data_IF_880263715588
#
_entry.id   IF_880263715588
#
_cell.length_a   1.000
_cell.length_b   1.000
_cell.length_c   1.000
_cell.angle_alpha   90.00
_cell.angle_beta   90.00
_cell.angle_gamma   90.00
#
_symmetry.space_group_name_H-M   'P 1'
#
loop_
_entity.id
_entity.type
_entity.pdbx_description
1 polymer ?
#
# COMPACT_ATOMS: atom_id res chain seq x y z
N UNK A 1 -42.37 20.03 -111.95
CA UNK A 1 -43.92 19.66 -111.10
C UNK A 1 -42.93 18.94 -109.83
N UNK A 2 -42.63 19.34 -108.43
CA UNK A 2 -42.31 18.42 -107.47
C UNK A 2 -41.45 17.33 -107.49
N UNK A 3 -40.37 17.98 -107.20
CA UNK A 3 -39.52 18.53 -105.46
C UNK A 3 -39.01 17.18 -104.89
N UNK A 4 -37.78 17.40 -104.83
CA UNK A 4 -36.64 16.45 -103.98
C UNK A 4 -36.95 17.00 -102.47
N UNK A 5 -36.68 15.46 -101.73
CA UNK A 5 -36.54 15.26 -100.37
C UNK A 5 -35.83 14.20 -99.83
N UNK A 6 -34.13 14.62 -99.46
CA UNK A 6 -33.16 13.61 -98.57
C UNK A 6 -33.86 13.41 -97.47
N UNK A 7 -33.94 12.27 -96.85
CA UNK A 7 -33.41 11.97 -95.04
C UNK A 7 -33.06 11.04 -95.00
N UNK A 8 -32.84 10.47 -93.43
CA UNK A 8 -31.54 10.80 -92.96
C UNK A 8 -30.82 9.25 -92.07
N UNK A 9 -29.77 9.58 -91.95
CA UNK A 9 -29.19 8.29 -91.37
C UNK A 9 -29.45 7.51 -89.95
N UNK A 10 -29.83 6.62 -89.98
CA UNK A 10 -30.34 6.13 -88.32
C UNK A 10 -29.05 5.37 -88.02
N UNK A 11 -28.67 6.09 -86.77
CA UNK A 11 -28.06 5.31 -85.96
C UNK A 11 -28.55 4.12 -85.49
N UNK A 12 -27.68 3.08 -84.74
CA UNK A 12 -28.53 1.77 -84.33
C UNK A 12 -28.94 2.84 -82.33
N UNK A 13 -30.36 2.48 -81.56
CA UNK A 13 -30.84 2.71 -80.86
C UNK A 13 -30.33 2.23 -79.91
N UNK A 14 -30.20 3.27 -78.70
CA UNK A 14 -29.52 2.53 -77.09
C UNK A 14 -30.46 2.08 -76.73
N UNK A 15 -30.55 0.82 -76.32
CA UNK A 15 -31.49 -0.16 -75.30
C UNK A 15 -31.12 0.15 -74.10
N UNK A 16 -32.68 0.70 -73.17
CA UNK A 16 -32.24 1.14 -72.03
C UNK A 16 -32.33 -0.24 -70.73
N UNK A 17 -32.84 -1.40 -71.30
CA UNK A 17 -33.15 -2.43 -70.90
C UNK A 17 -31.90 -3.70 -70.17
N UNK A 18 -30.59 -2.92 -70.33
CA UNK A 18 -30.11 -3.67 -69.75
C UNK A 18 -29.69 -3.21 -67.89
N UNK A 19 -30.87 -3.76 -67.83
CA UNK A 19 -30.86 -3.82 -66.18
C UNK A 19 -30.02 -4.83 -65.62
N UNK A 20 -28.50 -3.71 -65.25
CA UNK A 20 -27.30 -4.30 -64.27
C UNK A 20 -28.49 -4.85 -62.73
N UNK A 21 -28.36 -6.41 -62.70
CA UNK A 21 -29.77 -6.72 -61.56
C UNK A 21 -28.41 -6.28 -60.58
N UNK A 22 -28.98 -5.19 -59.84
CA UNK A 22 -28.37 -5.04 -58.26
C UNK A 22 -28.52 -6.35 -57.68
N UNK A 23 -27.45 -7.50 -57.61
CA UNK A 23 -27.69 -8.48 -56.63
C UNK A 23 -27.64 -7.83 -55.21
N UNK A 24 -28.73 -7.73 -54.48
CA UNK A 24 -29.35 -7.83 -53.28
C UNK A 24 -28.60 -9.06 -52.59
N UNK A 25 -27.53 -8.79 -51.61
CA UNK A 25 -26.55 -9.81 -50.76
C UNK A 25 -28.29 -10.42 -49.91
N UNK A 26 -28.88 -11.73 -50.41
CA UNK A 26 -29.66 -12.85 -49.47
C UNK A 26 -28.96 -13.45 -48.60
N UNK A 27 -29.96 -13.68 -47.86
CA UNK A 27 -29.21 -14.93 -46.34
C UNK A 27 -28.39 -15.88 -47.17
N UNK A 28 -28.85 -16.37 -48.14
CA UNK A 28 -28.51 -18.25 -48.45
C UNK A 28 -27.25 -17.41 -49.67
N UNK A 29 -27.02 -16.33 -49.91
CA UNK A 29 -25.47 -15.47 -51.14
C UNK A 29 -24.67 -15.07 -50.33
N UNK A 30 -24.62 -15.13 -48.61
CA UNK A 30 -23.58 -14.44 -48.40
C UNK A 30 -23.53 -13.41 -47.24
N UNK A 31 -25.32 -13.20 -46.86
CA UNK A 31 -25.05 -11.91 -46.27
C UNK A 31 -24.92 -12.72 -44.64
N UNK A 32 -25.05 -13.46 -44.30
CA UNK A 32 -24.69 -13.70 -43.33
C UNK A 32 -23.05 -14.07 -42.74
N UNK A 33 -22.39 -13.44 -43.67
CA UNK A 33 -20.75 -12.89 -43.18
C UNK A 33 -20.96 -11.82 -42.94
N UNK A 34 -21.57 -10.90 -43.51
CA UNK A 34 -21.28 -9.75 -42.95
C UNK A 34 -22.49 -9.19 -41.75
N UNK A 35 -23.39 -10.24 -41.62
CA UNK A 35 -24.22 -10.25 -40.45
C UNK A 35 -23.05 -10.39 -38.93
N UNK A 36 -22.59 -11.70 -39.47
CA UNK A 36 -21.01 -12.34 -38.78
C UNK A 36 -20.16 -11.32 -38.45
N UNK A 37 -19.81 -10.80 -39.21
CA UNK A 37 -18.67 -9.73 -39.30
C UNK A 37 -19.01 -8.30 -38.21
N UNK A 38 -20.52 -8.18 -38.37
CA UNK A 38 -21.07 -6.96 -37.79
C UNK A 38 -20.90 -7.45 -36.27
N UNK A 39 -21.67 -8.49 -35.74
CA UNK A 39 -21.68 -8.90 -34.33
C UNK A 39 -20.10 -9.36 -33.82
N UNK A 40 -19.29 -10.11 -34.82
CA UNK A 40 -17.60 -9.53 -33.91
C UNK A 40 -17.25 -8.57 -34.02
N UNK A 41 -17.79 -7.14 -34.78
CA UNK A 41 -17.05 -5.44 -34.31
C UNK A 41 -18.01 -5.36 -33.36
N UNK A 42 -19.13 -6.17 -33.19
CA UNK A 42 -19.69 -4.96 -31.74
C UNK A 42 -19.22 -5.77 -30.69
N UNK A 43 -19.05 -6.98 -30.93
CA UNK A 43 -18.45 -7.69 -29.51
C UNK A 43 -16.97 -7.25 -28.54
N UNK A 44 -16.37 -6.65 -30.39
CA UNK A 44 -15.15 -6.27 -30.13
C UNK A 44 -15.00 -4.70 -29.52
N UNK A 45 -16.11 -3.92 -29.79
CA UNK A 45 -16.87 -2.67 -29.36
C UNK A 45 -17.01 -2.53 -28.00
N UNK A 46 -17.74 -3.66 -27.75
CA UNK A 46 -18.85 -3.91 -26.30
C UNK A 46 -17.58 -4.47 -25.17
N UNK A 47 -16.41 -5.35 -25.83
CA UNK A 47 -15.31 -5.87 -24.95
C UNK A 47 -14.36 -4.65 -24.94
N UNK A 48 -14.41 -3.80 -25.85
CA UNK A 48 -13.79 -2.48 -25.54
C UNK A 48 -14.44 -1.50 -24.60
N UNK A 49 -15.61 -0.90 -24.46
CA UNK A 49 -16.35 -0.71 -23.95
C UNK A 49 -16.18 -1.18 -22.54
N UNK A 50 -16.56 -2.49 -22.35
CA UNK A 50 -16.21 -3.31 -20.85
C UNK A 50 -15.19 -2.69 -20.19
N UNK A 51 -14.15 -3.14 -20.96
CA UNK A 51 -12.95 -2.99 -20.42
C UNK A 51 -12.12 -1.18 -20.46
N UNK A 52 -12.69 -0.49 -20.95
CA UNK A 52 -12.63 1.06 -20.57
C UNK A 52 -13.30 1.59 -19.67
N UNK A 53 -14.47 1.01 -19.60
CA UNK A 53 -15.72 1.79 -18.81
C UNK A 53 -16.26 0.64 -17.65
N UNK A 54 -15.83 -0.45 -17.46
CA UNK A 54 -15.26 -1.32 -16.42
C UNK A 54 -15.08 -0.28 -15.45
N UNK A 55 -13.72 0.24 -15.36
CA UNK A 55 -12.61 0.77 -14.74
C UNK A 55 -13.21 1.99 -14.65
N UNK A 56 -14.35 2.36 -14.81
CA UNK A 56 -15.43 3.69 -14.71
C UNK A 56 -16.37 3.92 -13.76
N UNK A 57 -16.11 2.78 -12.97
CA UNK A 57 -16.77 2.28 -11.49
C UNK A 57 -16.11 2.11 -10.71
N UNK A 58 -14.82 2.39 -10.73
CA UNK A 58 -13.67 1.86 -9.69
C UNK A 58 -14.45 3.07 -9.15
N UNK A 59 -14.88 3.40 -7.65
CA UNK A 59 -14.87 3.89 -6.72
C UNK A 59 -13.38 5.04 -6.56
N UNK A 60 -13.94 6.42 -6.51
CA UNK A 60 -13.07 6.98 -7.21
C UNK A 60 -12.11 6.89 -5.64
N UNK A 61 -10.86 6.82 -6.15
CA UNK A 61 -9.93 6.91 -4.91
C UNK A 61 -9.64 7.60 -4.26
N UNK A 62 -9.76 7.80 -2.91
CA UNK A 62 -10.48 8.47 -1.54
C UNK A 62 -8.94 9.11 -1.18
N UNK A 63 -9.33 10.30 -1.40
CA UNK A 63 -7.58 11.73 -0.94
C UNK A 63 -6.77 11.77 -2.57
N UNK A 64 -6.66 13.16 -2.78
CA UNK A 64 -6.05 13.68 -3.49
C UNK A 64 -4.68 14.21 -3.97
N UNK A 65 -4.44 13.91 -3.08
CA UNK A 65 -2.87 14.22 -2.45
C UNK A 65 -2.32 15.54 -2.21
N UNK A 66 -3.96 16.54 -1.67
CA UNK A 66 -3.21 17.99 -1.74
C UNK A 66 -4.69 18.34 -0.49
N UNK A 67 -4.99 18.22 -0.50
CA UNK A 67 -6.72 18.67 0.75
C UNK A 67 -6.66 17.20 1.60
N UNK A 68 -6.43 17.66 2.38
CA UNK A 68 -6.71 16.52 4.04
C UNK A 68 -8.35 16.01 3.97
N UNK A 69 -9.40 17.29 3.43
CA UNK A 69 -10.80 16.65 3.28
C UNK A 69 -11.38 15.47 2.04
N UNK A 70 -10.16 15.42 1.18
CA UNK A 70 -10.65 14.68 0.25
C UNK A 70 -10.48 13.14 0.67
N UNK A 71 -9.58 12.99 2.15
CA UNK A 71 -9.67 11.25 2.73
C UNK A 71 -10.60 11.14 3.63
N UNK A 72 -11.58 12.18 3.64
CA UNK A 72 -13.03 11.68 4.24
C UNK A 72 -12.41 11.16 5.52
N UNK A 73 -11.67 10.89 6.56
CA UNK A 73 -11.59 11.07 7.81
C UNK A 73 -11.85 11.94 8.70
N UNK A 74 -12.87 11.42 9.96
CA UNK A 74 -12.95 12.39 11.28
C UNK A 74 -12.03 13.03 11.71
N UNK A 75 -11.79 14.52 11.41
CA UNK A 75 -10.86 15.52 11.81
C UNK A 75 -11.14 15.70 12.97
N UNK A 76 -11.66 14.68 14.44
CA UNK A 76 -12.29 15.84 15.41
C UNK A 76 -12.93 15.31 16.20
N UNK A 77 -12.03 14.62 17.69
CA UNK A 77 -11.21 15.26 18.18
C UNK A 77 -9.58 15.70 17.32
N UNK A 78 -8.95 16.45 17.62
CA UNK A 78 -7.60 16.14 17.17
C UNK A 78 -6.53 17.08 18.40
N UNK A 79 -5.56 16.17 18.43
CA UNK A 79 -4.39 17.12 19.67
C UNK A 79 -3.11 17.63 18.92
N UNK A 80 -3.28 17.29 17.89
CA UNK A 80 -2.10 18.08 16.87
C UNK A 80 -2.62 19.19 16.02
N UNK A 81 -1.99 20.42 15.22
CA UNK A 81 -2.61 21.35 14.69
C UNK A 81 -2.90 20.27 12.90
N UNK A 82 -3.97 20.36 12.63
CA UNK A 82 -4.76 19.75 11.89
C UNK A 82 -3.68 20.45 10.07
N UNK A 83 -3.41 21.60 10.14
CA UNK A 83 -2.35 22.61 9.21
C UNK A 83 -0.94 21.95 9.37
N UNK A 84 -0.63 20.93 10.04
CA UNK A 84 0.69 20.56 9.67
C UNK A 84 0.36 18.97 9.50
N UNK A 85 -1.47 18.54 9.29
CA UNK A 85 -1.07 17.86 8.71
C UNK A 85 -1.35 17.09 7.26
N UNK A 86 -0.35 16.40 6.75
CA UNK A 86 0.48 16.29 5.07
C UNK A 86 -0.56 15.31 4.63
N UNK A 87 -1.38 15.99 3.18
CA UNK A 87 -1.33 14.33 1.62
C UNK A 87 0.48 13.98 1.55
N UNK A 88 0.42 12.65 1.74
CA UNK A 88 1.55 12.32 1.20
C UNK A 88 2.08 12.35 -0.43
N UNK A 89 0.71 13.03 -0.75
CA UNK A 89 0.83 13.72 -2.75
C UNK A 89 -0.16 12.32 -3.18
N UNK A 90 -0.25 12.96 -4.45
CA UNK A 90 -1.14 11.64 -5.08
C UNK A 90 -1.10 10.22 -5.20
N UNK A 91 -0.10 9.53 -4.72
CA UNK A 91 0.41 8.29 -4.96
C UNK A 91 0.01 7.61 -3.51
N UNK A 92 0.19 7.79 -2.55
CA UNK A 92 -0.38 7.81 -1.24
C UNK A 92 -1.50 8.07 -0.95
N UNK A 93 -2.42 7.75 -1.27
CA UNK A 93 -4.11 8.07 -1.37
C UNK A 93 -4.34 7.14 0.13
N UNK A 94 -5.54 7.61 0.74
CA UNK A 94 -6.14 6.43 1.72
C UNK A 94 -6.15 5.17 0.97
N UNK A 95 -5.29 3.96 1.57
CA UNK A 95 -5.26 2.44 1.21
C UNK A 95 -4.27 2.70 -0.10
N UNK A 96 -4.01 3.78 -0.47
CA UNK A 96 -3.05 3.73 -1.93
C UNK A 96 -1.73 2.59 -1.84
N UNK A 97 -1.65 2.02 -0.77
CA UNK A 97 -0.65 0.88 -0.80
C UNK A 97 -1.78 -0.50 -0.12
N UNK A 98 -1.64 -1.45 -0.40
CA UNK A 98 -2.85 -2.61 0.39
C UNK A 98 -1.92 -2.95 1.58
N UNK A 99 -2.46 -3.12 2.51
CA UNK A 99 -1.82 -3.22 3.65
C UNK A 99 -2.56 -4.95 3.55
N UNK A 100 -0.81 -5.86 4.78
CA UNK A 100 -0.74 -7.17 4.80
C UNK A 100 -1.63 -7.47 5.91
N UNK A 101 -3.47 -8.11 5.14
CA UNK A 101 -3.74 -8.55 6.29
C UNK A 101 -3.91 -9.99 6.48
N UNK A 102 -3.65 -10.60 7.20
CA UNK A 102 -3.23 -11.80 7.70
C UNK A 102 -2.31 -12.98 6.49
N UNK A 103 -1.02 -11.92 6.23
CA UNK A 103 -0.36 -12.51 5.32
C UNK A 103 0.32 -13.85 5.23
N UNK A 104 0.06 -14.48 4.09
CA UNK A 104 0.78 -16.15 3.97
C UNK A 104 2.57 -15.79 4.41
N UNK A 105 3.00 -16.89 4.76
CA UNK A 105 4.01 -17.22 5.46
C UNK A 105 4.67 -18.48 5.14
N UNK A 106 5.88 -18.48 4.87
CA UNK A 106 6.86 -19.93 4.64
C UNK A 106 8.03 -19.96 5.87
N UNK A 107 8.63 -21.12 5.84
CA UNK A 107 9.50 -21.37 6.80
C UNK A 107 10.55 -20.72 6.48
N UNK A 108 11.68 -20.29 7.11
CA UNK A 108 12.58 -19.20 7.06
C UNK A 108 13.78 -19.72 6.39
N UNK A 109 13.94 -21.20 6.93
CA UNK A 109 15.23 -22.59 6.35
C UNK A 109 14.46 -22.79 4.74
N UNK A 110 13.37 -22.23 4.75
CA UNK A 110 13.24 -22.51 3.22
C UNK A 110 13.27 -21.63 1.87
N UNK A 111 13.04 -20.31 2.53
CA UNK A 111 13.23 -19.43 1.77
C UNK A 111 14.65 -19.12 1.59
N UNK A 112 15.58 -19.22 2.56
CA UNK A 112 17.22 -19.20 2.23
C UNK A 112 18.36 -18.85 1.10
N UNK A 113 17.75 -19.49 -0.22
CA UNK A 113 18.19 -19.51 -1.30
C UNK A 113 16.96 -19.62 -2.24
N UNK A 114 16.02 -19.26 -2.04
CA UNK A 114 14.52 -19.15 -2.83
C UNK A 114 14.16 -18.22 -3.34
N UNK A 115 13.61 -17.88 -4.33
CA UNK A 115 12.99 -16.80 -5.04
C UNK A 115 11.79 -16.56 -4.30
N UNK A 116 11.27 -15.86 -3.52
CA UNK A 116 10.21 -15.26 -3.00
C UNK A 116 9.16 -14.80 -4.20
N UNK A 117 9.61 -13.99 -4.84
CA UNK A 117 9.02 -13.41 -5.96
C UNK A 117 10.37 -13.93 -7.46
N UNK A 118 9.69 -14.04 -8.61
CA UNK A 118 10.73 -13.61 -10.00
C UNK A 118 11.66 -12.97 -9.50
N UNK A 119 12.62 -13.11 -9.93
CA UNK A 119 13.99 -12.54 -9.44
C UNK A 119 13.99 -11.63 -8.51
N UNK A 120 13.64 -12.01 -6.97
CA UNK A 120 14.25 -11.42 -5.83
C UNK A 120 14.22 -12.76 -5.11
N UNK A 121 15.22 -12.54 -4.70
CA UNK A 121 15.40 -13.65 -3.20
C UNK A 121 15.00 -12.69 -1.80
N UNK A 122 15.55 -13.14 -0.91
CA UNK A 122 15.38 -12.89 0.72
C UNK A 122 17.23 -12.77 1.14
N UNK A 123 17.90 -11.65 0.75
CA UNK A 123 19.96 -11.90 0.96
C UNK A 123 19.63 -11.57 2.49
N UNK A 124 21.02 -12.41 2.58
CA UNK A 124 21.12 -12.30 4.25
C UNK A 124 21.35 -11.04 4.69
N UNK A 125 21.96 -10.17 3.38
CA UNK A 125 22.07 -8.76 4.17
C UNK A 125 20.90 -7.55 4.26
N UNK A 126 19.97 -8.10 3.85
CA UNK A 126 18.06 -7.55 3.55
C UNK A 126 17.40 -7.17 4.88
N UNK A 127 17.52 -5.94 5.10
CA UNK A 127 17.20 -5.83 6.35
C UNK A 127 15.24 -6.80 6.91
N UNK A 128 15.01 -7.17 8.17
CA UNK A 128 14.11 -7.49 8.33
C UNK A 128 13.28 -7.04 9.66
N UNK A 129 12.25 -6.46 9.79
CA UNK A 129 11.36 -6.54 11.59
C UNK A 129 11.47 -8.32 12.06
N UNK A 130 12.03 -8.68 13.20
CA UNK A 130 11.99 -9.97 13.88
C UNK A 130 10.94 -9.57 14.95
N UNK A 131 10.02 -11.02 15.41
CA UNK A 131 9.20 -10.62 16.20
C UNK A 131 9.55 -12.28 16.72
N UNK A 132 9.57 -12.33 18.29
CA UNK A 132 8.96 -13.43 19.06
C UNK A 132 8.16 -13.68 19.95
N UNK A 133 6.66 -14.44 19.75
CA UNK A 133 5.91 -14.09 20.73
C UNK A 133 5.25 -15.80 21.08
N UNK A 134 5.13 -15.88 22.38
CA UNK A 134 4.78 -17.24 22.60
C UNK A 134 5.63 -18.64 22.21
N UNK A 135 6.95 -18.36 21.95
CA UNK A 135 8.07 -19.32 21.29
C UNK A 135 7.37 -19.13 19.68
N UNK A 136 6.91 -18.51 18.76
CA UNK A 136 6.87 -18.14 17.57
C UNK A 136 7.67 -16.86 16.76
N UNK A 137 8.34 -17.61 15.86
CA UNK A 137 9.32 -16.35 15.78
C UNK A 137 8.70 -15.77 14.10
N UNK A 138 8.87 -14.69 13.62
CA UNK A 138 7.91 -14.36 12.65
C UNK A 138 8.92 -13.06 11.96
N UNK A 139 9.39 -13.16 11.10
CA UNK A 139 10.41 -12.39 10.42
C UNK A 139 9.37 -11.58 8.78
N UNK A 140 9.54 -10.14 8.91
CA UNK A 140 8.83 -9.25 8.07
C UNK A 140 10.03 -8.04 7.14
N UNK A 141 10.30 -8.84 6.09
CA UNK A 141 11.43 -8.24 5.18
C UNK A 141 11.03 -6.57 5.12
N UNK A 142 12.04 -5.60 5.40
CA UNK A 142 11.65 -4.36 4.85
C UNK A 142 11.31 -3.86 3.62
N UNK A 143 11.82 -4.65 2.85
CA UNK A 143 11.71 -3.89 1.35
C UNK A 143 10.45 -4.76 0.81
N UNK A 144 9.40 -5.72 1.54
CA UNK A 144 8.10 -6.02 1.60
C UNK A 144 7.37 -4.68 2.09
N UNK A 145 7.86 -4.68 3.69
CA UNK A 145 6.71 -3.58 4.63
C UNK A 145 6.65 -2.40 3.59
N UNK A 146 8.27 -1.73 2.99
CA UNK A 146 8.37 -0.69 2.40
C UNK A 146 7.47 -0.33 1.19
N UNK A 147 6.46 -1.28 0.58
CA UNK A 147 5.11 -1.50 -0.28
C UNK A 147 4.05 -1.55 0.77
N UNK A 148 3.77 -1.52 1.72
CA UNK A 148 2.80 -2.17 2.32
C UNK A 148 2.38 -1.58 3.64
N UNK A 149 3.45 -0.99 4.13
CA UNK A 149 3.70 -0.24 5.53
C UNK A 149 3.04 -0.59 7.15
N UNK A 150 1.95 -1.78 6.77
CA UNK A 150 1.36 -2.26 7.44
C UNK A 150 1.08 -3.66 7.30
N UNK A 151 1.13 -4.94 8.49
CA UNK A 151 1.39 -6.00 8.54
C UNK A 151 -0.24 -6.23 9.70
N UNK A 152 -1.04 -5.85 9.42
CA UNK A 152 -2.48 -6.38 10.74
C UNK A 152 -2.07 -8.65 10.88
N UNK A 153 -1.55 -9.44 11.75
CA UNK A 153 -1.43 -10.28 11.97
C UNK A 153 -1.50 -11.12 12.79
N UNK A 154 -1.09 -12.25 12.78
CA UNK A 154 -1.35 -13.03 14.75
C UNK A 154 -0.62 -13.81 14.34
N UNK A 155 0.68 -13.76 15.14
CA UNK A 155 2.05 -14.84 15.66
C UNK A 155 1.95 -15.27 16.99
N UNK A 156 1.84 -16.51 17.37
CA UNK A 156 1.91 -17.23 18.29
C UNK A 156 0.41 -17.28 19.43
N UNK A 157 -0.49 -16.92 18.83
CA UNK A 157 -2.01 -16.76 19.11
C UNK A 157 -2.24 -14.76 19.62
N UNK A 158 -1.27 -14.45 19.65
CA UNK A 158 -1.53 -13.02 19.45
C UNK A 158 -1.34 -11.93 18.76
N UNK A 159 -2.92 -11.26 18.38
CA UNK A 159 -3.16 -10.52 17.59
C UNK A 159 -2.33 -9.09 17.26
N UNK A 160 -1.27 -8.87 16.40
CA UNK A 160 0.02 -7.62 16.35
C UNK A 160 -0.49 -7.28 15.36
N UNK A 161 0.26 -5.67 14.95
CA UNK A 161 -0.01 -5.12 14.05
C UNK A 161 1.78 -4.68 13.87
N UNK A 162 2.37 -4.84 12.90
CA UNK A 162 3.47 -4.12 12.10
C UNK A 162 3.87 -3.32 11.67
N UNK A 163 4.71 -2.38 11.58
CA UNK A 163 4.02 -1.23 11.08
C UNK A 163 5.77 -0.55 10.39
N UNK A 164 5.76 -0.31 9.31
CA UNK A 164 7.16 0.42 9.00
C UNK A 164 7.01 1.57 7.91
N UNK A 165 7.36 2.63 8.42
CA UNK A 165 7.55 3.97 7.63
C UNK A 165 8.74 4.11 7.27
N UNK A 166 8.97 4.23 5.95
CA UNK A 166 10.58 4.38 5.26
C UNK A 166 10.74 6.02 5.28
N UNK A 167 9.87 7.01 5.69
CA UNK A 167 10.07 8.40 5.87
C UNK A 167 10.81 8.30 7.15
N UNK A 168 10.38 7.78 8.05
CA UNK A 168 11.21 8.23 9.70
C UNK A 168 12.38 6.48 9.68
N UNK A 169 12.26 5.94 8.53
CA UNK A 169 12.78 4.55 9.29
C UNK A 169 12.24 4.01 10.39
N UNK A 170 10.48 3.64 10.61
CA UNK A 170 10.41 3.76 11.85
C UNK A 170 9.54 2.50 11.97
N UNK A 171 10.10 1.55 13.02
CA UNK A 171 9.43 0.23 12.78
C UNK A 171 9.02 0.23 14.46
N UNK A 172 7.87 -0.25 14.42
CA UNK A 172 6.66 -0.78 15.50
C UNK A 172 5.78 -1.97 15.47
N UNK A 173 6.25 -2.37 16.19
CA UNK A 173 5.14 -3.85 16.42
C UNK A 173 4.04 -3.21 17.73
N UNK A 174 3.08 -3.61 17.65
CA UNK A 174 2.34 -3.45 19.08
C UNK A 174 1.03 -4.40 18.80
N UNK A 175 0.19 -4.70 19.82
CA UNK A 175 -0.92 -5.81 19.97
C UNK A 175 -1.83 -4.60 19.59
N UNK A 176 -2.75 -5.33 18.39
CA UNK A 176 -3.86 -4.91 18.15
C UNK A 176 -5.10 -4.66 19.17
N UNK A 177 -5.49 -3.83 19.17
CA UNK A 177 -6.64 -3.66 20.89
C UNK A 177 -7.80 -4.59 20.34
N UNK A 178 -8.50 -4.88 21.45
CA UNK A 178 -9.65 -5.34 21.04
C UNK A 178 -10.90 -4.69 20.68
N UNK A 179 -11.94 -5.29 20.03
CA UNK A 179 -13.07 -4.64 19.38
C UNK A 179 -14.24 -5.23 19.60
N UNK A 180 -15.35 -5.03 20.20
CA UNK A 180 -16.50 -5.74 19.88
C UNK A 180 -17.08 -6.13 18.52
N UNK A 181 -16.30 -4.94 17.38
CA UNK A 181 -17.18 -5.34 16.16
C UNK A 181 -16.72 -5.96 15.16
N UNK A 182 -16.58 -6.88 15.75
CA UNK A 182 -15.55 -8.28 15.24
C UNK A 182 -16.02 -8.18 13.49
N UNK A 183 -17.14 -8.65 13.37
CA UNK A 183 -17.20 -8.58 11.99
C UNK A 183 -17.61 -7.60 11.04
N UNK A 184 -16.61 -6.78 11.31
CA UNK A 184 -16.75 -4.79 10.66
C UNK A 184 -14.92 -5.15 10.38
N UNK A 185 -14.18 -5.98 11.12
CA UNK A 185 -12.98 -5.66 10.84
C UNK A 185 -12.61 -6.78 9.79
N UNK A 186 -11.09 -6.39 8.75
CA UNK A 186 -10.96 -7.98 8.08
C UNK A 186 -10.71 -8.66 9.04
N UNK A 187 -10.53 -10.06 8.95
CA UNK A 187 -10.02 -10.94 9.59
C UNK A 187 -10.69 -11.52 10.70
N UNK A 188 -11.70 -10.93 11.47
CA UNK A 188 -13.13 -11.53 12.35
C UNK A 188 -12.88 -11.93 13.63
N UNK A 189 -11.27 -11.65 13.54
CA UNK A 189 -10.53 -12.14 15.11
C UNK A 189 -10.85 -11.34 16.08
N UNK A 190 -11.69 -10.52 16.63
CA UNK A 190 -12.72 -9.73 17.77
C UNK A 190 -11.40 -8.12 17.85
N UNK A 191 -9.98 -8.56 16.81
CA UNK A 191 -9.04 -7.30 17.23
C UNK A 191 -9.21 -6.02 15.92
N UNK A 192 -8.89 -4.88 16.31
CA UNK A 192 -8.56 -3.88 15.26
C UNK A 192 -7.69 -3.96 14.33
N UNK A 193 -7.79 -4.09 13.27
CA UNK A 193 -7.06 -3.68 12.13
C UNK A 193 -6.66 -2.61 11.43
N UNK A 194 -5.37 -2.39 10.83
CA UNK A 194 -5.31 -1.21 10.26
C UNK A 194 -4.99 -0.87 8.82
N UNK A 195 -5.26 0.29 8.19
CA UNK A 195 -4.97 0.49 6.85
C UNK A 195 -4.48 1.96 7.14
N UNK A 196 -3.91 2.16 5.48
CA UNK A 196 -2.77 3.67 5.10
C UNK A 196 -3.67 4.58 5.06
N UNK A 197 -3.40 5.56 5.87
CA UNK A 197 -4.36 6.65 5.93
C UNK A 197 -4.23 7.87 4.68
N UNK A 198 -2.75 7.49 4.50
CA UNK A 198 -2.07 8.54 2.97
C UNK A 198 -1.87 10.06 3.09
N UNK A 199 -2.03 9.77 4.94
CA UNK A 199 -1.37 11.70 5.72
C UNK A 199 -0.35 11.56 6.58
N UNK A 200 0.53 12.43 6.73
CA UNK A 200 1.57 12.19 6.96
C UNK A 200 1.45 13.15 8.04
N UNK A 201 2.59 13.22 9.36
CA UNK A 201 2.40 14.06 10.46
C UNK A 201 3.85 14.10 10.95
N UNK A 202 4.63 14.53 10.82
CA UNK A 202 6.08 14.89 11.51
C UNK A 202 7.12 14.00 10.55
N UNK A 203 6.39 13.94 9.29
CA UNK A 203 7.67 13.27 8.40
C UNK A 203 7.44 11.52 8.62
N UNK A 204 6.55 11.12 9.37
CA UNK A 204 5.82 9.85 9.36
C UNK A 204 4.37 9.43 8.89
N UNK A 205 4.01 8.62 8.33
CA UNK A 205 2.66 8.37 7.98
C UNK A 205 1.67 8.10 9.02
N UNK A 206 0.32 8.22 9.43
CA UNK A 206 -0.19 8.15 10.27
C UNK A 206 -1.05 6.71 9.20
N UNK A 207 -1.50 5.76 10.30
CA UNK A 207 -2.28 4.81 10.06
C UNK A 207 -4.02 5.27 10.60
N UNK A 208 -4.93 4.22 10.00
CA UNK A 208 -6.43 4.35 10.71
C UNK A 208 -7.33 3.09 10.88
N UNK A 209 -7.77 3.24 12.18
CA UNK A 209 -8.54 1.89 12.24
C UNK A 209 -9.68 1.36 11.65
N UNK A 210 -9.38 0.56 11.29
CA UNK A 210 -10.90 -0.26 10.28
C UNK A 210 -11.76 -0.79 10.60
N UNK A 211 -12.27 -0.27 12.14
CA UNK A 211 -13.90 -0.72 12.65
C UNK A 211 -15.08 0.24 12.44
N UNK A 212 -15.27 1.48 12.54
CA UNK A 212 -16.45 1.96 12.14
C UNK A 212 -16.20 3.07 10.15
N UNK A 213 -16.34 2.57 9.26
CA UNK A 213 -16.59 3.11 8.42
C UNK A 213 -17.16 4.67 8.35
N UNK A 214 -16.01 5.69 7.85
CA UNK A 214 -16.69 7.37 8.19
C UNK A 214 -16.63 7.71 9.51
N UNK A 215 -15.95 7.49 10.50
CA UNK A 215 -15.72 7.38 12.01
C UNK A 215 -14.77 6.80 12.38
N UNK A 216 -13.62 6.64 11.52
CA UNK A 216 -12.45 6.16 11.83
C UNK A 216 -11.10 7.06 12.78
N UNK A 217 -10.48 7.05 13.54
CA UNK A 217 -9.53 7.74 14.02
C UNK A 217 -8.09 7.18 13.62
N UNK A 218 -7.14 8.58 13.44
CA UNK A 218 -5.66 8.29 12.94
C UNK A 218 -4.61 8.22 13.98
N UNK A 219 -4.10 7.63 13.89
CA UNK A 219 -2.96 7.07 14.95
C UNK A 219 -1.49 7.31 14.55
N UNK A 220 -1.15 7.39 15.49
CA UNK A 220 0.78 7.45 15.16
C UNK A 220 0.99 6.34 15.65
N UNK A 221 1.92 4.87 15.10
CA UNK A 221 2.80 3.77 15.86
C UNK A 221 3.77 4.48 16.78
N UNK A 222 4.46 5.17 16.42
CA UNK A 222 5.58 6.15 16.85
C UNK A 222 5.19 6.59 18.28
N UNK A 223 4.56 8.01 18.29
CA UNK A 223 3.38 8.13 19.37
C UNK A 223 2.85 7.56 20.30
N UNK A 224 2.30 5.85 19.67
CA UNK A 224 1.68 5.05 20.12
C UNK A 224 0.46 5.26 20.33
N UNK A 225 -0.23 6.15 20.16
CA UNK A 225 -1.89 6.68 20.20
C UNK A 225 -2.22 7.19 19.40
N UNK A 226 -4.44 7.44 19.32
CA UNK A 226 -4.86 8.29 18.22
C UNK A 226 -4.28 9.56 18.47
N UNK A 227 -4.08 10.21 17.41
CA UNK A 227 -4.00 11.73 17.53
C UNK A 227 -5.10 12.91 16.84
N UNK A 228 -5.94 11.94 15.84
CA UNK A 228 -6.76 12.85 15.35
C UNK A 228 -8.17 11.53 15.50
N UNK A 229 -10.12 11.93 15.99
CA UNK A 229 -10.61 11.01 15.66
C UNK A 229 -11.21 10.48 16.99
N UNK A 230 -12.18 9.87 16.73
CA UNK A 230 -12.98 9.37 17.76
C UNK A 230 -11.89 8.48 19.35
N UNK A 231 -11.15 7.75 19.19
CA UNK A 231 -10.45 6.83 20.00
C UNK A 231 -9.09 8.08 20.51
N UNK A 232 -9.20 9.40 20.06
CA UNK A 232 -8.43 10.40 20.75
C UNK A 232 -8.80 10.19 22.46
N UNK A 233 -7.90 10.21 23.32
CA UNK A 233 -7.76 10.31 25.14
C UNK A 233 -8.59 8.97 25.34
N UNK A 234 -8.80 7.74 24.51
CA UNK A 234 -9.04 6.97 24.78
C UNK A 234 -7.67 6.23 25.63
N UNK A 235 -8.35 5.30 26.55
CA UNK A 235 -7.06 4.49 27.15
C UNK A 235 -6.65 3.06 26.73
N UNK A 236 -7.05 3.45 25.29
CA UNK A 236 -6.23 2.27 24.15
C UNK A 236 -5.34 2.87 23.12
N UNK A 237 -3.84 2.73 24.37
CA UNK A 237 -3.31 3.07 23.38
C UNK A 237 -2.41 2.00 22.80
N UNK A 238 -1.68 2.03 21.85
CA UNK A 238 -0.79 0.74 20.91
C UNK A 238 0.50 0.23 22.50
N UNK A 239 0.04 -0.98 22.73
CA UNK A 239 0.90 -1.68 23.20
C UNK A 239 1.87 -2.32 22.38
N UNK A 240 3.06 -1.51 23.12
CA UNK A 240 4.27 -2.01 22.45
C UNK A 240 4.95 -3.34 22.42
N UNK A 241 5.18 -4.07 21.52
CA UNK A 241 5.74 -5.73 21.46
C UNK A 241 7.25 -5.44 21.68
N UNK A 242 8.52 -6.15 22.17
CA UNK A 242 9.74 -6.50 21.98
C UNK A 242 9.90 -6.74 20.35
N UNK A 243 10.46 -6.02 19.47
CA UNK A 243 10.60 -6.53 17.73
C UNK A 243 12.24 -6.24 17.91
N UNK A 244 12.61 -6.93 17.13
CA UNK A 244 14.12 -6.70 16.74
C UNK A 244 13.86 -6.26 14.59
N UNK A 245 15.10 -5.46 15.08
CA UNK A 245 15.49 -4.56 13.24
C UNK A 245 16.62 -5.40 13.14
N UNK A 246 16.77 -5.92 12.25
CA UNK A 246 18.38 -6.19 12.34
C UNK A 246 18.49 -6.85 10.69
N UNK A 247 19.68 -7.71 10.14
CA UNK A 247 19.89 -8.43 9.12
C UNK A 247 19.03 -9.90 9.11
N UNK A 248 18.51 -10.74 7.86
CA UNK A 248 17.98 -11.92 7.51
C UNK A 248 19.18 -12.67 8.04
N UNK A 249 19.99 -12.64 7.36
CA UNK A 249 21.55 -13.69 8.40
C UNK A 249 21.03 -13.75 9.62
N UNK A 250 21.17 -12.38 10.22
CA UNK A 250 21.64 -12.80 11.70
C UNK A 250 20.11 -13.10 12.36
N UNK A 251 19.35 -12.34 12.03
CA UNK A 251 17.78 -13.56 12.74
C UNK A 251 17.65 -14.86 11.90
N UNK A 252 17.69 -15.08 11.11
CA UNK A 252 17.49 -16.44 10.96
C UNK A 252 18.92 -17.41 11.41
N UNK A 253 19.97 -16.89 11.73
CA UNK A 253 20.94 -18.04 12.91
C UNK A 253 20.74 -17.88 14.06
N UNK A 254 20.06 -16.81 14.60
CA UNK A 254 19.33 -16.57 16.00
C UNK A 254 17.74 -17.93 15.46
N UNK A 255 17.25 -17.64 14.60
CA UNK A 255 15.85 -18.21 14.61
C UNK A 255 15.88 -19.36 13.55
N UNK A 256 16.18 -20.24 13.30
CA UNK A 256 16.20 -21.50 12.59
C UNK A 256 15.12 -21.88 12.28
N UNK A 257 14.16 -21.74 12.58
CA UNK A 257 12.55 -22.31 12.49
C UNK A 257 11.86 -20.97 12.57
N UNK A 258 12.41 -19.87 12.15
CA UNK A 258 11.45 -18.43 12.36
C UNK A 258 10.61 -19.03 10.79
N UNK A 259 9.24 -18.16 10.64
CA UNK A 259 8.37 -17.39 9.88
C UNK A 259 8.80 -16.12 9.37
N UNK A 260 8.70 -16.60 7.88
CA UNK A 260 8.89 -15.02 7.33
C UNK A 260 8.04 -14.81 6.27
N UNK A 261 7.30 -13.51 5.95
CA UNK A 261 6.07 -13.28 5.32
C UNK A 261 6.12 -13.30 4.35
N UNK A 262 5.23 -14.06 3.31
CA UNK A 262 5.40 -14.06 1.89
C UNK A 262 5.08 -12.53 1.20
N UNK A 263 5.68 -12.55 0.07
CA UNK A 263 5.58 -11.17 -0.76
C UNK A 263 4.56 -11.45 -1.57
N UNK A 264 3.77 -10.37 -1.97
CA UNK A 264 2.45 -10.95 -3.23
C UNK A 264 3.08 -11.19 -4.38
N UNK A 265 2.87 -12.03 -5.22
CA UNK A 265 3.28 -12.01 -6.58
C UNK A 265 2.98 -11.16 -7.57
N UNK A 266 2.04 -10.68 -7.79
CA UNK A 266 1.40 -9.24 -8.49
C UNK A 266 2.15 -8.14 -8.05
N UNK A 267 2.47 -7.82 -6.91
CA UNK A 267 3.84 -7.19 -6.98
C UNK A 267 4.94 -7.51 -7.08
N UNK A 268 5.40 -8.26 -7.38
CA UNK A 268 6.97 -8.68 -7.81
C UNK A 268 7.57 -7.28 -8.23
N UNK A 269 6.96 -6.22 -9.13
CA UNK A 269 7.81 -5.15 -10.25
C UNK A 269 8.14 -4.26 -8.87
N UNK A 270 7.26 -4.00 -7.96
CA UNK A 270 7.58 -2.48 -7.44
C UNK A 270 8.89 -3.41 -6.15
N UNK A 271 8.36 -4.75 -5.47
CA UNK A 271 9.53 -5.12 -4.56
C UNK A 271 10.94 -5.03 -4.91
N UNK A 272 11.58 -4.86 -6.40
CA UNK A 272 12.67 -4.69 -6.89
C UNK A 272 12.59 -3.46 -6.74
N UNK A 273 12.10 -2.55 -7.23
CA UNK A 273 12.51 -1.11 -6.53
C UNK A 273 13.47 -0.89 -4.72
N UNK A 274 14.24 -0.28 -4.92
CA UNK A 274 14.85 0.69 -4.14
C UNK A 274 14.03 2.08 -4.22
N UNK A 275 13.01 2.40 -3.37
CA UNK A 275 11.94 3.55 -3.38
C UNK A 275 12.47 4.98 -2.81
N UNK A 276 13.57 4.34 -1.35
CA UNK A 276 13.94 5.42 -0.63
C UNK A 276 15.86 5.30 -0.79
N UNK A 277 16.29 4.77 -1.02
CA UNK A 277 18.13 4.83 -1.30
C UNK A 277 18.44 6.27 -1.06
N UNK A 278 17.97 6.95 -2.25
CA UNK A 278 18.33 8.59 -2.13
C UNK A 278 17.84 9.04 -0.99
N UNK A 279 16.88 9.12 -0.77
CA UNK A 279 16.20 9.59 0.65
C UNK A 279 17.19 9.23 1.74
N UNK A 280 17.99 7.80 1.79
CA UNK A 280 18.40 7.65 2.95
C UNK A 280 19.65 8.46 3.29
N UNK A 281 20.24 8.45 1.87
CA UNK A 281 21.65 9.05 1.49
C UNK A 281 21.83 10.46 1.59
N UNK A 282 20.56 10.87 2.11
CA UNK A 282 20.44 12.67 2.24
C UNK A 282 19.69 13.14 3.76
N UNK A 283 20.67 14.16 4.66
CA UNK A 283 19.76 14.79 5.61
C UNK A 283 18.65 15.45 5.73
N UNK A 284 17.96 15.75 4.72
CA UNK A 284 17.05 16.40 4.19
C UNK A 284 15.86 15.61 4.02
N UNK A 285 14.91 15.97 5.29
CA UNK A 285 13.61 15.73 5.78
C UNK A 285 12.25 15.91 4.14
N UNK A 286 11.82 14.95 4.00
CA UNK A 286 10.43 15.26 2.94
C UNK A 286 9.48 15.83 3.07
N UNK A 287 8.89 15.60 4.59
CA UNK A 287 8.10 16.61 5.09
C UNK A 287 8.89 17.13 6.58
N UNK A 288 8.10 18.05 6.49
CA UNK A 288 7.75 19.28 8.13
C UNK A 288 7.73 18.31 8.80
N UNK A 289 8.88 18.83 9.58
CA UNK A 289 8.42 18.27 11.15
C UNK A 289 9.05 19.06 11.71
N UNK A 290 8.31 19.08 13.27
CA UNK A 290 8.05 20.15 14.64
C UNK A 290 7.81 19.17 15.84
N UNK A 291 8.68 19.60 16.75
CA UNK A 291 10.10 20.48 16.75
C UNK A 291 11.16 19.71 16.45
N UNK A 292 12.24 20.37 15.31
CA UNK A 292 13.43 19.43 15.29
C UNK A 292 14.21 19.55 16.63
N UNK A 293 15.10 18.60 16.47
CA UNK A 293 16.44 18.40 17.44
C UNK A 293 17.59 19.18 17.53
N UNK A 294 17.75 19.73 18.53
CA UNK A 294 18.53 20.74 18.91
C UNK A 294 19.71 20.49 17.96
N UNK A 295 20.60 21.56 17.26
CA UNK A 295 21.56 21.07 16.53
C UNK A 295 22.63 20.57 17.05
N UNK A 296 24.00 19.89 16.77
CA UNK A 296 25.20 19.36 17.47
C UNK A 296 24.69 18.09 18.73
N UNK A 297 23.17 17.80 18.68
CA UNK A 297 22.96 16.59 18.91
C UNK A 297 23.17 14.75 18.79
N UNK A 298 22.67 14.43 17.84
CA UNK A 298 22.20 13.58 16.62
C UNK A 298 21.92 14.08 14.85
N UNK A 299 22.91 13.39 14.00
CA UNK A 299 22.15 13.72 12.74
C UNK A 299 20.63 13.07 12.64
N UNK A 300 19.97 13.94 11.75
CA UNK A 300 18.14 13.94 12.26
C UNK A 300 17.80 12.53 11.71
N UNK A 301 18.66 12.13 10.52
CA UNK A 301 18.85 10.66 10.03
C UNK A 301 19.43 9.61 10.53
N UNK A 302 20.08 9.81 12.03
CA UNK A 302 20.82 8.82 12.94
C UNK A 302 19.26 7.84 13.02
N UNK A 303 20.01 6.41 12.85
CA UNK A 303 18.98 5.44 13.82
C UNK A 303 18.81 5.18 14.94
N UNK A 304 18.28 5.08 15.41
CA UNK A 304 17.71 4.90 17.19
C UNK A 304 16.77 3.99 17.08
N UNK A 305 16.98 3.29 18.46
CA UNK A 305 16.05 2.39 19.51
C UNK A 305 15.38 2.91 20.46
N UNK A 306 14.79 3.26 20.86
CA UNK A 306 13.75 3.51 22.13
C UNK A 306 13.70 2.25 22.51
N UNK A 307 13.95 1.96 23.85
CA UNK A 307 13.58 0.93 24.73
C UNK A 307 12.83 1.25 25.82
N UNK A 308 11.41 0.72 26.20
CA UNK A 308 10.76 0.73 27.25
C UNK A 308 11.47 -0.04 28.47
N UNK A 309 11.34 1.13 29.34
CA UNK A 309 12.07 0.35 30.68
C UNK A 309 10.70 -0.39 31.65
N UNK A 310 10.87 -0.90 33.23
CA UNK A 310 9.70 -1.23 33.79
C UNK A 310 9.24 -0.34 34.41
N UNK A 311 9.64 0.77 34.61
CA UNK A 311 9.30 2.12 35.24
C UNK A 311 8.42 2.91 34.27
N UNK A 312 8.52 2.41 33.00
CA UNK A 312 7.40 2.45 31.65
C UNK A 312 8.19 3.72 31.28
N UNK A 313 9.40 4.05 31.77
CA UNK A 313 9.78 5.24 30.88
C UNK A 313 10.91 4.64 29.73
N UNK A 314 11.00 5.53 28.64
CA UNK A 314 11.52 5.08 27.08
C UNK A 314 12.82 5.74 27.04
N UNK A 315 13.89 4.97 26.69
CA UNK A 315 15.58 5.23 26.94
C UNK A 315 16.11 4.85 25.53
N UNK A 316 16.44 6.05 25.15
CA UNK A 316 17.09 5.75 23.46
C UNK A 316 18.72 5.70 23.00
N UNK A 317 18.59 4.88 22.74
CA UNK A 317 19.97 4.08 22.76
C UNK A 317 20.19 4.51 20.75
N UNK A 318 21.78 4.47 20.39
CA UNK A 318 22.19 4.67 18.43
C UNK A 318 21.63 2.81 18.64
N UNK A 319 20.83 2.78 17.58
CA UNK A 319 20.69 1.15 16.54
C UNK A 319 21.92 0.11 16.56
N UNK A 320 22.93 0.69 16.34
CA UNK A 320 24.11 0.28 16.00
C UNK A 320 25.01 0.05 16.98
N UNK A 321 24.94 0.15 18.38
CA UNK A 321 25.23 0.08 19.65
C UNK A 321 24.52 -0.97 20.73
N UNK A 322 23.49 -1.27 20.16
CA UNK A 322 22.19 -2.33 20.83
C UNK A 322 22.55 -3.82 20.39
N UNK A 323 22.16 -4.92 21.07
CA UNK A 323 21.83 -5.69 20.82
C UNK A 323 20.43 -5.95 19.89
N UNK A 324 20.50 -5.88 18.59
CA UNK A 324 19.21 -5.91 17.87
C UNK A 324 18.18 -7.30 18.08
N UNK A 325 18.68 -8.44 18.94
CA UNK A 325 18.38 -9.86 19.13
C UNK A 325 18.09 -9.76 20.62
N UNK A 326 18.41 -8.29 21.15
CA UNK A 326 17.21 -8.77 23.10
C UNK A 326 16.03 -8.78 22.75
N UNK A 327 14.94 -9.08 22.77
CA UNK A 327 13.71 -9.29 22.83
C UNK A 327 12.92 -8.94 24.12
N UNK A 328 13.88 -9.13 25.09
CA UNK A 328 13.22 -8.65 26.69
C UNK A 328 12.14 -7.67 27.12
N UNK A 329 12.64 -6.51 25.91
CA UNK A 329 11.59 -5.21 26.50
C UNK A 329 11.02 -4.90 24.84
N UNK A 330 9.89 -4.43 25.20
CA UNK A 330 9.17 -3.11 24.01
C UNK A 330 10.41 -2.51 23.86
N UNK A 331 10.46 -2.25 22.02
CA UNK A 331 10.99 -1.60 21.31
C UNK A 331 10.70 -0.51 20.21
N UNK A 332 11.50 0.39 20.14
CA UNK A 332 10.64 1.13 19.03
C UNK A 332 11.60 1.93 18.36
N UNK A 333 12.13 1.20 16.45
CA UNK A 333 12.82 2.09 15.79
C UNK A 333 12.91 3.15 15.10
N UNK A 334 13.73 3.92 14.90
CA UNK A 334 13.39 5.02 13.93
C UNK A 334 14.16 5.83 13.31
N UNK A 335 14.36 6.92 12.86
CA UNK A 335 15.39 8.42 12.57
C UNK A 335 15.21 8.50 14.04
N UNK A 336 16.13 9.79 14.05
CA UNK A 336 16.28 10.74 15.54
C UNK A 336 15.44 11.74 15.62
N UNK A 337 15.30 12.27 14.47
CA UNK A 337 14.07 13.20 14.22
C UNK A 337 12.60 13.03 14.18
N UNK A 338 12.38 11.89 14.45
CA UNK A 338 11.04 11.54 14.11
C UNK A 338 10.71 11.08 15.83
N UNK A 339 11.55 10.32 16.67
CA UNK A 339 11.67 10.13 18.45
C UNK A 339 11.34 11.49 18.90
N UNK A 340 12.51 12.62 18.38
CA UNK A 340 12.25 13.69 19.24
C UNK A 340 11.04 14.56 19.09
N UNK A 341 10.29 14.49 17.72
CA UNK A 341 9.48 15.13 17.28
C UNK A 341 7.87 14.98 18.15
N UNK A 342 8.11 13.61 18.53
CA UNK A 342 6.67 13.30 19.57
C UNK A 342 7.06 12.99 20.73
N UNK A 343 7.66 14.08 21.18
CA UNK A 343 8.23 14.35 22.61
C UNK A 343 9.72 13.22 23.26
N UNK A 344 10.02 12.27 22.85
CA UNK A 344 10.94 11.55 23.06
C UNK A 344 12.06 12.91 23.32
N UNK A 345 12.75 12.54 24.40
CA UNK A 345 13.78 13.57 24.63
C UNK A 345 15.11 12.17 25.07
#
# INVERSE_FOLDING_TARGET
MNAESRSVDSRPEFDPSDSRKTRMLDFRGGGWVLLLAVLISIGVVVWRVLTVWGPLTTAHAIGDGRNIATYQFTLAPATIPLDQLIPAGAWLRRDGMPTLDFPETRLGAEVDDQYLVPRRKLLHSDRVIGVVINGEARAYPIWVMTWHEIANDTVGDEAICVTYAPLSDGAVVFRRPETEQAGVAPGGDGHITFGISGLVYNSSPLIYDRVNAGSESLWSPLARKALIGPAVGSERNLDVLPSALTTWGVWLAAYPNTTVVAPDPARSRVYKRDAYSEYFGEERLRFPVEPLPPTGSRGLKSRVVATRQDDGTWVVDDADRVDALDLSRPRVWCFWFAWFAIGGR
#
